data_IF_762011995395
#
_entry.id   IF_762011995395
#
_cell.length_a   1.000
_cell.length_b   1.000
_cell.length_c   1.000
_cell.angle_alpha   90.00
_cell.angle_beta   90.00
_cell.angle_gamma   90.00
#
_symmetry.space_group_name_H-M   'P 1'
#
loop_
_entity.id
_entity.type
_entity.pdbx_description
1 polymer ?
#
# COMPACT_ATOMS: atom_id res chain seq x y z
N UNK A 1 -14.44 -0.52 12.12
CA UNK A 1 -15.11 -1.32 13.29
C UNK A 1 -13.61 -2.40 13.68
N UNK A 2 -12.91 -2.30 15.03
CA UNK A 2 -11.88 -2.67 15.16
C UNK A 2 -12.00 -4.07 15.60
N UNK A 3 -13.10 -4.84 15.96
CA UNK A 3 -14.10 -6.07 16.99
C UNK A 3 -14.17 -6.64 15.38
N UNK A 4 -14.54 -6.34 14.15
CA UNK A 4 -14.55 -7.43 13.13
C UNK A 4 -13.56 -8.05 12.87
N UNK A 5 -11.80 -7.56 12.79
CA UNK A 5 -11.07 -8.41 12.82
C UNK A 5 -10.26 -9.09 13.91
N UNK A 6 -10.95 -8.68 15.38
CA UNK A 6 -10.31 -9.17 16.39
C UNK A 6 -10.00 -7.53 17.10
N UNK A 7 -9.87 -7.23 18.81
CA UNK A 7 -9.81 -5.97 18.94
C UNK A 7 -8.48 -6.39 19.16
N UNK A 8 -7.26 -5.65 19.17
CA UNK A 8 -6.03 -5.98 19.19
C UNK A 8 -5.48 -4.94 20.45
N UNK A 9 -5.00 -5.53 21.82
CA UNK A 9 -4.81 -5.23 22.68
C UNK A 9 -3.31 -3.68 22.48
N UNK A 10 -3.59 -2.67 23.63
CA UNK A 10 -2.62 -1.60 23.65
C UNK A 10 -1.02 -2.63 23.90
N UNK A 11 -0.12 -2.26 22.95
CA UNK A 11 1.23 -2.81 23.05
C UNK A 11 1.77 -1.45 23.88
N UNK A 12 1.51 0.03 23.67
CA UNK A 12 2.11 0.75 24.39
C UNK A 12 1.47 1.11 25.31
N UNK A 13 1.57 1.29 26.60
CA UNK A 13 0.75 1.34 27.81
C UNK A 13 0.50 2.90 27.74
N UNK A 14 1.22 3.76 27.68
CA UNK A 14 1.28 4.78 28.34
C UNK A 14 0.92 5.58 26.81
N UNK A 15 0.18 7.25 26.64
CA UNK A 15 0.05 7.59 25.49
C UNK A 15 -0.45 9.27 25.92
N UNK A 16 -0.59 10.13 25.01
CA UNK A 16 -0.97 11.30 25.42
C UNK A 16 -2.73 10.90 24.30
N UNK A 17 -3.81 11.04 25.09
CA UNK A 17 -5.19 11.30 24.82
C UNK A 17 -5.17 11.76 23.21
N UNK A 18 -5.77 10.77 22.03
CA UNK A 18 -6.36 11.08 20.74
C UNK A 18 -4.99 11.72 20.15
N UNK A 19 -3.80 11.36 20.67
CA UNK A 19 -2.40 11.56 19.53
C UNK A 19 -2.32 9.99 19.18
N UNK A 20 -2.37 10.14 17.74
CA UNK A 20 -1.24 8.84 17.36
C UNK A 20 0.03 8.66 17.48
N UNK A 21 0.78 9.52 17.24
CA UNK A 21 2.13 9.38 16.87
C UNK A 21 2.95 10.53 17.53
N UNK A 22 2.62 11.63 16.80
CA UNK A 22 3.46 12.78 17.56
C UNK A 22 2.51 13.89 18.27
N UNK A 23 3.09 14.81 19.08
CA UNK A 23 2.96 15.98 19.80
C UNK A 23 3.09 17.45 18.60
N UNK A 24 2.14 17.97 17.94
CA UNK A 24 2.17 18.59 16.85
C UNK A 24 2.83 20.01 16.80
N UNK A 25 3.23 20.00 18.41
CA UNK A 25 4.04 21.60 18.89
C UNK A 25 5.75 21.16 19.03
N UNK A 26 5.60 19.99 20.15
CA UNK A 26 7.09 19.92 20.60
C UNK A 26 7.59 18.67 19.76
N UNK A 27 7.63 18.47 18.44
CA UNK A 27 7.17 17.25 17.57
C UNK A 27 8.28 16.39 18.07
N UNK A 28 7.57 15.55 19.06
CA UNK A 28 7.91 14.50 19.44
C UNK A 28 7.24 13.21 20.02
N UNK A 29 7.65 12.25 19.82
CA UNK A 29 6.73 10.88 19.96
C UNK A 29 5.41 10.49 21.03
N UNK A 30 4.16 11.13 21.08
CA UNK A 30 3.21 11.32 22.19
C UNK A 30 3.04 10.47 22.75
N UNK A 31 3.83 9.48 23.05
CA UNK A 31 3.58 7.79 23.67
C UNK A 31 5.75 7.30 24.31
N UNK A 32 5.46 6.60 25.75
CA UNK A 32 6.10 6.10 25.90
C UNK A 32 6.72 4.69 25.67
N UNK A 33 8.10 4.75 24.92
CA UNK A 33 8.32 2.73 24.44
C UNK A 33 8.63 1.90 25.14
N UNK A 34 8.64 2.33 26.42
CA UNK A 34 8.19 1.20 27.38
C UNK A 34 7.93 1.70 28.53
N UNK A 35 7.46 0.73 29.66
CA UNK A 35 7.41 -0.70 29.06
C UNK A 35 6.58 -0.74 27.99
N UNK A 36 6.70 -1.93 27.38
CA UNK A 36 5.97 -2.24 26.40
C UNK A 36 4.97 -4.26 26.58
N UNK A 37 3.92 -3.87 26.24
CA UNK A 37 3.08 -5.28 26.35
C UNK A 37 3.49 -6.00 25.39
N UNK A 38 3.35 -7.51 25.49
CA UNK A 38 2.96 -8.26 24.71
C UNK A 38 2.10 -8.52 23.35
N UNK A 39 1.85 -8.66 22.12
CA UNK A 39 1.11 -8.73 21.46
C UNK A 39 -0.33 -9.67 22.04
N UNK A 40 -1.36 -8.91 21.86
CA UNK A 40 -2.81 -9.66 22.23
C UNK A 40 -3.73 -9.50 21.35
N UNK A 41 -4.50 -10.38 20.83
CA UNK A 41 -5.81 -10.24 19.83
C UNK A 41 -7.16 -10.86 20.50
N UNK A 42 -7.59 -10.35 20.67
CA UNK A 42 -9.36 -10.77 21.03
C UNK A 42 -10.21 -11.95 19.67
N UNK A 43 -10.99 -12.72 20.18
CA UNK A 43 -11.39 -13.26 19.06
C UNK A 43 -11.73 -12.49 17.88
N UNK A 44 -12.16 -12.49 16.65
CA UNK A 44 -12.51 -11.87 15.65
C UNK A 44 -13.99 -12.36 15.12
N UNK A 45 -14.99 -11.29 15.10
CA UNK A 45 -16.10 -11.46 14.81
C UNK A 45 -16.52 -12.40 13.25
N UNK A 46 -15.55 -12.14 12.34
CA UNK A 46 -15.20 -12.23 10.80
C UNK A 46 -13.99 -12.62 10.42
N UNK A 47 -13.50 -13.19 9.23
CA UNK A 47 -12.54 -13.75 8.69
C UNK A 47 -11.99 -12.06 7.59
N UNK A 48 -10.66 -11.59 7.32
CA UNK A 48 -10.59 -10.91 6.39
C UNK A 48 -11.10 -11.34 5.08
N UNK A 49 -11.65 -11.08 4.52
CA UNK A 49 -12.31 -11.72 2.74
C UNK A 49 -11.87 -10.71 1.52
N UNK A 50 -11.76 -11.33 0.60
CA UNK A 50 -10.93 -11.25 -0.65
C UNK A 50 -12.18 -9.87 -1.16
N UNK A 51 -11.89 -8.68 -1.54
CA UNK A 51 -12.01 -7.12 -1.93
C UNK A 51 -12.94 -6.35 0.05
N UNK A 52 -12.38 -7.03 0.87
CA UNK A 52 -12.55 -6.63 1.85
C UNK A 52 -11.72 -4.91 2.07
N UNK A 53 -12.28 -4.05 2.44
CA UNK A 53 -11.46 -2.74 2.78
C UNK A 53 -11.06 -3.23 4.57
N UNK A 54 -9.75 -3.00 3.99
CA UNK A 54 -8.96 -3.30 5.83
C UNK A 54 -8.24 -1.98 6.19
N UNK A 55 -8.33 -1.86 7.27
CA UNK A 55 -7.70 -1.12 7.74
C UNK A 55 -6.31 -1.85 8.58
N UNK A 56 -4.91 -1.75 8.27
CA UNK A 56 -3.79 -2.17 8.79
C UNK A 56 -2.67 -0.66 9.27
N UNK A 57 -1.56 -1.40 9.95
CA UNK A 57 -0.85 -0.76 10.07
C UNK A 57 0.62 -0.97 9.30
N UNK A 58 1.00 0.11 8.31
CA UNK A 58 1.82 0.20 7.62
C UNK A 58 2.89 -0.78 7.61
N UNK A 59 2.91 -1.96 7.18
CA UNK A 59 4.02 -3.12 6.84
C UNK A 59 5.67 -2.58 7.42
N UNK A 60 5.71 -1.60 6.44
CA UNK A 60 7.32 -1.32 7.10
C UNK A 60 7.52 0.28 7.46
N UNK A 61 6.48 0.59 8.19
CA UNK A 61 6.71 1.54 9.49
C UNK A 61 6.93 1.63 9.97
N UNK A 62 7.85 0.42 10.80
CA UNK A 62 8.50 0.62 11.82
C UNK A 62 9.93 1.08 12.64
N UNK A 63 10.38 2.06 11.23
CA UNK A 63 11.99 2.50 10.86
C UNK A 63 11.81 3.71 9.93
N UNK A 64 11.47 4.51 10.25
CA UNK A 64 10.99 5.91 9.26
C UNK A 64 11.93 7.18 9.86
N UNK A 65 12.27 7.74 8.71
CA UNK A 65 12.68 9.53 8.54
C UNK A 65 11.07 10.53 8.17
N UNK A 66 10.70 11.39 9.27
CA UNK A 66 9.91 11.97 8.89
C UNK A 66 9.71 13.69 8.88
N UNK A 67 9.60 13.84 8.25
CA UNK A 67 9.73 15.14 7.24
C UNK A 67 8.37 15.82 7.33
N UNK A 68 8.18 17.21 6.93
CA UNK A 68 6.97 18.09 6.68
C UNK A 68 6.12 17.27 5.65
N UNK A 69 4.72 16.91 5.63
CA UNK A 69 3.66 16.47 4.67
C UNK A 69 4.31 14.86 4.22
N UNK A 70 5.36 14.61 4.50
CA UNK A 70 5.57 12.68 4.20
C UNK A 70 6.57 12.35 5.36
N UNK A 71 6.10 10.91 5.29
CA UNK A 71 7.07 10.42 6.32
C UNK A 71 7.95 9.18 5.39
N UNK A 72 9.18 8.97 5.40
CA UNK A 72 9.88 8.22 4.51
C UNK A 72 10.06 6.71 5.67
N UNK A 73 10.12 5.54 4.80
CA UNK A 73 11.08 4.44 5.38
C UNK A 73 12.34 4.64 5.06
N UNK A 74 12.96 3.66 6.20
CA UNK A 74 14.22 3.33 6.29
C UNK A 74 14.78 2.48 4.88
N UNK A 75 13.43 1.75 3.73
CA UNK A 75 13.35 1.25 3.04
C UNK A 75 13.39 2.08 1.25
N UNK A 76 12.62 3.30 1.87
CA UNK A 76 12.78 4.16 1.10
C UNK A 76 14.08 4.88 0.44
N UNK A 77 14.91 4.80 1.48
CA UNK A 77 15.75 5.50 1.77
C UNK A 77 16.68 4.55 0.92
N UNK A 78 17.04 3.34 1.69
CA UNK A 78 18.04 2.59 0.62
C UNK A 78 17.53 2.04 -0.78
N UNK A 79 16.18 1.94 -1.23
CA UNK A 79 15.66 2.62 -2.67
C UNK A 79 16.12 2.99 -3.64
N UNK A 80 16.64 4.28 -3.07
CA UNK A 80 16.51 5.76 -3.75
C UNK A 80 15.28 6.52 -3.89
N UNK A 81 14.18 5.80 -3.31
CA UNK A 81 12.73 6.52 -3.72
C UNK A 81 12.52 8.04 -2.60
N UNK A 82 13.76 8.30 -1.85
CA UNK A 82 13.84 9.52 -0.93
C UNK A 82 14.29 10.82 -2.09
N UNK A 83 14.10 11.96 -1.99
CA UNK A 83 13.99 12.89 -3.05
C UNK A 83 15.82 13.64 -2.19
N UNK A 84 16.59 14.22 -3.10
CA UNK A 84 18.01 14.02 -2.83
C UNK A 84 18.24 15.20 -1.88
N UNK A 85 17.67 16.13 -1.80
CA UNK A 85 17.73 17.08 -1.19
C UNK A 85 17.11 16.56 0.43
N UNK A 86 16.56 15.27 0.71
CA UNK A 86 16.35 14.86 1.70
C UNK A 86 16.92 13.66 2.49
N UNK A 87 17.72 13.20 1.44
CA UNK A 87 18.73 11.86 1.62
C UNK A 87 19.95 12.54 2.05
N UNK A 88 20.35 13.96 1.89
CA UNK A 88 21.56 14.03 2.36
C UNK A 88 21.49 14.59 3.54
N UNK A 89 19.89 15.52 4.01
CA UNK A 89 19.62 15.24 5.65
C UNK A 89 19.87 13.89 6.37
N UNK A 90 19.63 12.76 5.40
CA UNK A 90 19.63 11.54 6.27
C UNK A 90 21.06 11.42 6.16
N UNK A 91 21.79 11.39 5.20
CA UNK A 91 23.34 10.61 5.12
C UNK A 91 23.72 11.66 6.07
N UNK A 92 24.07 12.87 6.44
CA UNK A 92 24.62 13.79 7.21
C UNK A 92 24.30 13.54 8.34
N UNK A 93 23.33 13.12 9.13
CA UNK A 93 22.72 12.52 10.32
C UNK A 93 21.80 13.64 10.89
N UNK A 94 20.93 14.72 9.99
CA UNK A 94 20.33 15.79 10.19
C UNK A 94 19.56 15.09 10.51
N UNK A 95 18.56 14.31 9.85
CA UNK A 95 17.72 13.98 10.14
C UNK A 95 17.31 12.51 10.96
N UNK A 96 17.50 12.19 11.82
CA UNK A 96 17.12 10.93 12.98
C UNK A 96 16.03 10.07 12.33
N UNK A 97 16.95 8.75 12.67
CA UNK A 97 15.56 7.76 12.69
C UNK A 97 14.67 7.29 13.02
N UNK A 98 13.46 7.44 13.59
CA UNK A 98 12.54 7.06 14.38
C UNK A 98 11.93 5.71 14.07
N UNK A 99 12.40 4.76 15.36
CA UNK A 99 11.84 3.15 15.45
C UNK A 99 10.10 3.40 16.22
N UNK A 100 9.28 2.38 16.23
CA UNK A 100 8.29 2.89 16.24
C UNK A 100 7.48 1.35 16.82
N UNK A 101 6.46 1.38 17.71
CA UNK A 101 5.89 -0.11 17.77
C UNK A 101 5.21 -0.40 16.94
N UNK A 102 4.41 -1.62 16.54
CA UNK A 102 3.20 -2.06 15.55
C UNK A 102 2.32 -1.39 15.86
N UNK A 103 1.66 -0.99 16.77
CA UNK A 103 0.61 -0.43 17.39
C UNK A 103 0.71 1.21 17.20
N UNK A 104 2.21 1.80 16.66
CA UNK A 104 2.28 3.26 17.03
C UNK A 104 2.69 3.43 15.01
N UNK A 105 2.76 2.56 13.92
CA UNK A 105 2.69 2.73 12.75
C UNK A 105 1.79 3.38 12.11
N UNK A 106 1.93 3.80 10.97
CA UNK A 106 0.98 4.54 10.15
C UNK A 106 -0.15 3.56 9.78
N UNK A 107 -1.49 4.53 9.93
CA UNK A 107 -2.60 3.14 9.56
C UNK A 107 -2.84 3.43 8.24
N UNK A 108 -2.99 2.68 7.13
CA UNK A 108 -3.28 2.20 5.58
C UNK A 108 -4.78 1.86 5.69
N UNK A 109 -5.56 2.20 4.51
CA UNK A 109 -6.84 1.88 4.24
C UNK A 109 -6.57 0.90 2.66
N UNK A 110 -6.53 0.03 2.16
CA UNK A 110 -6.85 -0.75 0.82
C UNK A 110 -7.68 -1.76 1.11
N UNK A 111 -7.50 -2.56 -0.13
CA UNK A 111 -8.59 -3.52 -0.43
C UNK A 111 -7.40 -4.86 -0.36
N UNK A 112 -8.04 -5.78 0.53
CA UNK A 112 -7.34 -7.39 0.98
C UNK A 112 -7.83 -8.04 -0.75
N UNK A 113 -6.91 -8.17 -1.55
CA UNK A 113 -7.07 -8.71 -3.06
C UNK A 113 -6.56 -10.08 -3.07
N UNK A 114 -5.79 -10.71 -1.94
CA UNK A 114 -5.79 -12.16 -1.68
C UNK A 114 -5.20 -12.35 -0.31
N UNK A 115 -5.53 -13.21 0.23
CA UNK A 115 -6.07 -13.94 1.22
C UNK A 115 -5.02 -15.19 1.86
N UNK A 116 -4.48 -15.63 2.95
CA UNK A 116 -3.53 -16.73 3.36
C UNK A 116 -3.93 -17.59 2.74
N UNK A 117 -2.70 -18.32 1.72
CA UNK A 117 -2.98 -19.24 0.84
C UNK A 117 -3.08 -19.39 -0.37
N UNK A 118 -3.22 -17.79 -1.33
CA UNK A 118 -3.88 -17.98 -2.40
C UNK A 118 -2.43 -17.62 -3.21
N UNK A 119 -2.55 -17.97 -4.52
CA UNK A 119 -1.65 -17.64 -5.44
C UNK A 119 -2.19 -16.21 -6.04
N UNK A 120 -1.20 -15.40 -5.77
CA UNK A 120 -0.97 -14.07 -7.08
C UNK A 120 -0.86 -13.57 -8.05
N UNK A 121 -1.45 -13.13 -8.99
CA UNK A 121 -0.38 -12.85 -10.49
C UNK A 121 -1.10 -11.61 -10.81
N UNK A 122 -0.91 -10.83 -11.84
CA UNK A 122 -1.24 -9.77 -12.46
C UNK A 122 -1.13 -10.07 -14.08
N UNK A 123 -1.71 -10.17 -14.96
CA UNK A 123 -1.58 -10.05 -16.37
C UNK A 123 -2.23 -8.55 -16.84
N UNK A 124 -1.42 -8.15 -17.77
CA UNK A 124 -2.04 -7.14 -18.42
C UNK A 124 -3.54 -6.30 -17.19
N UNK A 125 -2.84 -5.84 -16.05
CA UNK A 125 -3.63 -5.28 -15.14
C UNK A 125 -4.74 -6.17 -14.20
N UNK A 126 -4.96 -7.13 -15.14
CA UNK A 126 -6.12 -7.42 -14.35
C UNK A 126 -5.23 -8.59 -13.18
N UNK A 127 -6.12 -9.20 -12.55
CA UNK A 127 -5.54 -9.78 -11.03
C UNK A 127 -6.13 -11.14 -11.51
N UNK A 128 -4.90 -12.33 -11.24
CA UNK A 128 -5.96 -13.44 -10.74
C UNK A 128 -5.20 -14.32 -9.50
N UNK A 129 -6.19 -14.54 -9.24
CA UNK A 129 -5.99 -15.66 -7.74
C UNK A 129 -6.47 -16.65 -8.29
N UNK A 130 -5.65 -17.97 -8.06
CA UNK A 130 -5.24 -19.14 -7.80
C UNK A 130 -5.55 -19.79 -9.77
N UNK A 131 -5.43 -18.79 -10.60
CA UNK A 131 -5.06 -18.86 -11.88
C UNK A 131 -6.54 -18.57 -12.45
N UNK A 132 -7.48 -17.92 -11.54
CA UNK A 132 -8.91 -17.32 -12.00
C UNK A 132 -8.73 -15.93 -11.81
N UNK A 133 -9.06 -15.40 -12.72
CA UNK A 133 -9.80 -13.68 -12.81
C UNK A 133 -10.70 -13.23 -11.24
N UNK A 134 -9.80 -12.57 -10.71
CA UNK A 134 -10.29 -11.87 -9.78
C UNK A 134 -11.48 -10.70 -9.89
N UNK A 135 -12.32 -10.31 -8.98
CA UNK A 135 -13.74 -9.39 -9.15
C UNK A 135 -12.61 -8.37 -8.91
N UNK A 136 -13.15 -7.19 -9.83
CA UNK A 136 -12.71 -6.18 -9.39
C UNK A 136 -13.39 -5.40 -8.95
N UNK A 137 -13.02 -3.98 -8.17
CA UNK A 137 -13.63 -3.18 -7.70
C UNK A 137 -14.38 -2.44 -8.54
N UNK A 138 -15.72 -1.94 -8.11
CA UNK A 138 -16.54 -1.11 -9.16
C UNK A 138 -15.48 0.60 -9.48
N UNK A 139 -15.19 0.88 -8.67
CA UNK A 139 -14.60 2.20 -8.74
C UNK A 139 -13.02 2.08 -8.93
N UNK A 140 -12.65 1.20 -9.33
CA UNK A 140 -10.89 0.35 -10.03
C UNK A 140 -10.78 1.91 -10.88
N UNK A 141 -9.09 2.46 -10.59
CA UNK A 141 -8.77 3.53 -11.13
C UNK A 141 -7.61 2.99 -12.08
N UNK A 142 -7.01 3.50 -13.02
CA UNK A 142 -5.96 3.52 -13.60
C UNK A 142 -5.65 4.88 -14.44
N UNK A 143 -4.56 4.98 -14.73
CA UNK A 143 -3.72 6.22 -15.79
C UNK A 143 -3.98 6.14 -16.92
N UNK A 144 -4.24 6.77 -17.31
CA UNK A 144 -4.57 7.06 -18.97
C UNK A 144 -3.89 8.28 -19.67
N UNK A 145 -3.17 8.49 -20.83
CA UNK A 145 -2.70 8.87 -21.54
C UNK A 145 -4.42 10.36 -22.51
N UNK A 146 -4.76 11.28 -22.31
CA UNK A 146 -5.81 11.57 -22.49
C UNK A 146 -5.61 12.99 -23.60
N UNK A 147 -5.57 12.91 -24.55
CA UNK A 147 -5.88 13.79 -25.92
C UNK A 147 -7.04 14.79 -26.08
N UNK A 148 -7.02 16.21 -25.76
CA UNK A 148 -8.14 16.57 -26.38
C UNK A 148 -8.25 17.44 -27.14
N UNK A 149 -8.70 17.68 -28.55
CA UNK A 149 -8.93 18.00 -30.22
C UNK A 149 -8.87 19.81 -29.71
N UNK A 150 -8.86 20.34 -28.80
CA UNK A 150 -9.18 21.93 -28.75
C UNK A 150 -8.03 21.97 -27.30
N UNK A 151 -7.29 23.18 -27.58
CA UNK A 151 -6.27 23.90 -26.51
C UNK A 151 -6.72 24.18 -24.78
N UNK A 152 -7.88 23.51 -24.58
CA UNK A 152 -7.85 23.74 -23.24
C UNK A 152 -8.80 22.73 -22.80
N UNK A 153 -8.53 22.00 -21.84
CA UNK A 153 -8.71 20.84 -21.54
C UNK A 153 -10.61 21.93 -20.38
N UNK A 154 -11.86 21.10 -21.16
CA UNK A 154 -13.03 21.20 -20.07
C UNK A 154 -13.47 20.48 -18.91
N UNK A 155 -12.54 21.22 -17.83
CA UNK A 155 -12.95 20.13 -16.33
C UNK A 155 -14.05 20.77 -15.30
N UNK A 156 -15.06 21.21 -16.13
CA UNK A 156 -15.80 21.64 -15.45
C UNK A 156 -17.23 20.86 -14.56
N UNK A 157 -17.15 19.54 -15.63
CA UNK A 157 -17.71 18.33 -14.63
C UNK A 157 -17.06 17.63 -13.90
N UNK A 158 -15.85 17.77 -13.89
CA UNK A 158 -14.68 16.72 -13.39
C UNK A 158 -14.98 16.38 -11.81
N UNK A 159 -15.52 17.55 -10.76
CA UNK A 159 -14.91 17.73 -9.53
C UNK A 159 -16.59 16.65 -9.24
N UNK A 160 -17.55 17.01 -9.93
CA UNK A 160 -19.21 16.39 -9.49
C UNK A 160 -18.65 14.87 -10.33
N UNK A 161 -18.05 14.31 -11.20
CA UNK A 161 -17.83 13.52 -11.49
C UNK A 161 -16.78 12.46 -10.73
N UNK A 162 -16.17 13.00 -9.90
CA UNK A 162 -15.32 12.35 -8.80
C UNK A 162 -13.87 12.35 -8.84
N UNK A 163 -13.37 13.12 -10.68
CA UNK A 163 -12.14 13.22 -11.11
C UNK A 163 -11.69 14.71 -10.24
N UNK A 164 -10.79 14.97 -9.34
CA UNK A 164 -9.96 15.39 -8.38
C UNK A 164 -8.66 16.48 -9.63
N UNK A 165 -8.87 17.29 -9.03
CA UNK A 165 -7.09 18.15 -9.65
C UNK A 165 -6.16 17.02 -9.61
N UNK A 166 -6.06 16.53 -8.26
CA UNK A 166 -4.86 15.53 -7.79
C UNK A 166 -4.63 14.48 -8.86
N UNK A 167 -6.07 13.93 -9.60
CA UNK A 167 -5.90 13.13 -10.37
C UNK A 167 -5.33 13.21 -11.77
N UNK A 168 -5.12 14.39 -12.18
CA UNK A 168 -4.14 15.07 -13.15
C UNK A 168 -3.52 15.18 -12.88
N UNK A 169 -2.10 14.45 -13.51
CA UNK A 169 -0.91 13.57 -12.96
C UNK A 169 0.06 14.54 -13.71
N UNK A 170 -0.19 14.36 -14.70
CA UNK A 170 0.86 15.19 -15.77
C UNK A 170 0.28 16.09 -17.01
N UNK A 171 0.49 17.29 -17.81
CA UNK A 171 0.45 18.00 -18.48
C UNK A 171 1.24 17.97 -19.49
N UNK A 172 1.64 17.37 -20.51
CA UNK A 172 2.20 16.90 -21.53
C UNK A 172 2.02 17.57 -22.95
N UNK A 173 2.29 18.99 -23.07
CA UNK A 173 1.97 20.42 -23.88
C UNK A 173 0.61 20.53 -23.62
N UNK A 174 0.44 20.89 -24.62
CA UNK A 174 -0.98 21.99 -24.24
C UNK A 174 -2.62 21.12 -24.18
N UNK A 175 -2.55 20.06 -24.97
CA UNK A 175 -3.86 19.52 -24.69
C UNK A 175 -3.88 17.68 -24.34
N UNK A 176 -2.79 16.89 -24.60
CA UNK A 176 -2.35 15.64 -23.39
C UNK A 176 -2.56 15.97 -22.48
N UNK A 177 -2.44 15.14 -21.44
CA UNK A 177 -2.77 14.80 -20.24
C UNK A 177 -2.39 13.13 -19.65
N UNK A 178 -1.78 12.87 -18.29
CA UNK A 178 -2.08 11.88 -17.84
C UNK A 178 -3.42 12.19 -16.67
N UNK A 179 -3.88 11.50 -16.93
CA UNK A 179 -4.95 11.44 -15.96
C UNK A 179 -5.40 9.80 -15.25
N UNK A 180 -6.00 9.75 -13.95
CA UNK A 180 -6.58 8.69 -13.35
C UNK A 180 -7.55 8.99 -13.63
N UNK A 181 -8.15 7.69 -13.99
CA UNK A 181 -9.62 7.52 -14.07
C UNK A 181 -10.07 5.90 -13.73
N UNK A 182 -11.17 5.87 -13.43
CA UNK A 182 -12.36 4.50 -13.22
C UNK A 182 -12.71 4.34 -14.99
N UNK A 183 -13.34 3.52 -15.26
CA UNK A 183 -14.17 2.86 -16.32
C UNK A 183 -14.96 3.99 -16.51
N UNK A 184 -15.96 4.51 -15.16
CA UNK A 184 -17.24 5.08 -16.21
C UNK A 184 -17.04 6.49 -15.43
N UNK A 185 -15.57 7.08 -15.23
CA UNK A 185 -15.27 8.66 -15.40
C UNK A 185 -14.49 8.58 -16.73
N UNK A 186 -13.93 7.38 -17.33
CA UNK A 186 -13.52 7.21 -19.17
C UNK A 186 -14.20 7.55 -19.67
N UNK A 187 -15.65 6.86 -19.52
CA UNK A 187 -16.49 6.78 -20.02
C UNK A 187 -17.64 8.34 -20.39
N UNK A 188 -17.23 9.26 -19.29
CA UNK A 188 -17.51 10.15 -18.96
C UNK A 188 -17.03 11.33 -19.72
N UNK A 189 -15.70 11.01 -19.61
CA UNK A 189 -14.56 12.17 -20.23
C UNK A 189 -14.68 12.05 -22.15
N UNK A 190 -14.76 11.03 -22.06
CA UNK A 190 -15.17 10.17 -23.93
C UNK A 190 -16.32 11.21 -24.41
N UNK A 191 -17.69 11.26 -23.38
CA UNK A 191 -18.84 11.91 -23.90
C UNK A 191 -18.37 13.49 -23.89
N UNK A 192 -17.58 14.15 -23.60
CA UNK A 192 -17.61 15.37 -23.62
C UNK A 192 -17.40 15.61 -25.13
N UNK A 193 -16.71 14.72 -26.19
CA UNK A 193 -16.46 15.07 -27.09
C UNK A 193 -15.68 14.17 -27.77
N UNK A 194 -16.58 13.24 -29.16
CA UNK A 194 -15.88 12.03 -29.88
C UNK A 194 -14.73 12.34 -30.45
N UNK A 195 -13.68 13.20 -30.38
CA UNK A 195 -12.45 12.83 -30.82
C UNK A 195 -11.11 13.28 -29.70
N UNK A 196 -11.91 13.21 -28.49
CA UNK A 196 -11.22 13.03 -27.27
C UNK A 196 -10.21 11.23 -27.42
N UNK A 197 -8.94 11.58 -27.31
CA UNK A 197 -8.02 9.99 -27.06
C UNK A 197 -7.96 9.64 -26.50
N UNK A 198 -8.23 8.60 -25.51
CA UNK A 198 -7.94 8.12 -24.38
C UNK A 198 -7.14 6.61 -24.31
N UNK A 199 -6.03 6.87 -24.53
CA UNK A 199 -5.03 5.22 -24.49
C UNK A 199 -4.70 4.74 -23.04
N UNK A 200 -4.28 3.79 -22.93
CA UNK A 200 -3.72 2.67 -22.00
C UNK A 200 -2.52 3.70 -21.92
N UNK A 201 -2.32 3.42 -20.31
CA UNK A 201 -0.07 3.88 -20.17
C UNK A 201 0.15 2.26 -19.72
N UNK A 202 1.29 2.07 -20.47
CA UNK A 202 2.29 1.18 -20.08
C UNK A 202 3.49 1.46 -19.04
N UNK A 203 3.02 1.44 -17.75
CA UNK A 203 3.87 1.68 -16.76
C UNK A 203 5.19 1.07 -16.60
N UNK A 204 5.36 0.13 -17.47
CA UNK A 204 6.62 -0.99 -17.41
C UNK A 204 7.23 -0.09 -18.48
N UNK A 205 6.73 0.98 -19.46
CA UNK A 205 7.19 2.02 -20.38
C UNK A 205 8.02 2.96 -19.02
N UNK A 206 6.75 3.50 -18.56
CA UNK A 206 6.69 5.02 -17.71
C UNK A 206 7.64 4.47 -16.94
N UNK A 207 7.85 3.73 -16.14
CA UNK A 207 8.40 3.63 -14.75
C UNK A 207 9.23 2.04 -14.36
N UNK A 208 10.19 1.94 -15.63
CA UNK A 208 11.48 0.85 -15.52
C UNK A 208 12.36 0.71 -14.57
N UNK A 209 11.68 1.34 -12.94
CA UNK A 209 12.82 0.73 -12.15
C UNK A 209 12.24 -0.53 -11.65
N UNK A 210 12.77 -1.30 -11.84
CA UNK A 210 11.99 -2.98 -11.47
C UNK A 210 12.66 -2.94 -9.85
N UNK A 211 13.61 -2.56 -9.39
CA UNK A 211 13.97 -2.61 -7.93
C UNK A 211 12.55 -1.68 -6.95
N UNK A 212 12.10 -0.83 -7.51
CA UNK A 212 10.38 -0.48 -7.01
C UNK A 212 9.43 -1.18 -6.44
N UNK A 213 9.32 -2.41 -7.14
CA UNK A 213 8.17 -3.46 -6.56
C UNK A 213 9.03 -4.47 -5.70
N UNK A 214 7.80 -4.98 -4.89
CA UNK A 214 8.20 -5.86 -4.05
C UNK A 214 8.74 -6.92 -4.80
N UNK A 215 9.68 -8.00 -4.73
CA UNK A 215 10.77 -8.18 -3.50
C UNK A 215 11.71 -7.11 -3.53
N UNK A 216 11.69 -6.14 -4.59
CA UNK A 216 12.80 -5.63 -5.14
C UNK A 216 14.28 -6.29 -5.15
N UNK A 217 13.76 -7.30 -6.34
CA UNK A 217 15.30 -7.94 -6.77
C UNK A 217 15.03 -8.36 -7.83
N UNK A 218 15.43 -7.24 -8.94
CA UNK A 218 15.38 -7.42 -10.20
C UNK A 218 16.17 -8.89 -11.18
N UNK A 219 17.34 -8.98 -10.36
CA UNK A 219 18.21 -10.50 -11.01
C UNK A 219 17.20 -11.25 -10.94
N UNK A 220 16.54 -12.00 -10.17
CA UNK A 220 15.17 -12.99 -10.07
C UNK A 220 14.22 -13.03 -10.18
N UNK A 221 13.97 -11.64 -10.09
CA UNK A 221 12.11 -11.35 -10.97
C UNK A 221 12.39 -10.28 -11.71
N UNK A 222 13.11 -10.60 -13.42
CA UNK A 222 12.94 -9.48 -14.04
C UNK A 222 11.43 -9.63 -14.98
N UNK A 223 11.51 -8.11 -15.35
CA UNK A 223 10.51 -8.18 -16.30
C UNK A 223 8.80 -7.55 -15.48
N UNK A 224 9.28 -7.34 -14.13
CA UNK A 224 7.84 -7.43 -13.04
C UNK A 224 7.57 -5.73 -13.33
N UNK A 225 6.14 -5.95 -13.73
CA UNK A 225 5.76 -4.15 -13.80
C UNK A 225 4.42 -4.23 -12.95
N UNK A 226 3.67 -3.14 -12.64
CA UNK A 226 2.94 -2.94 -11.66
C UNK A 226 1.36 -3.45 -12.61
N UNK A 227 1.70 -3.54 -14.32
CA UNK A 227 0.51 -3.93 -15.11
C UNK A 227 0.27 -5.64 -14.65
N UNK A 228 2.20 -6.20 -15.00
CA UNK A 228 2.44 -7.79 -15.27
C UNK A 228 3.31 -7.84 -13.85
N UNK A 229 3.18 -8.78 -13.16
CA UNK A 229 3.51 -9.36 -11.44
C UNK A 229 3.15 -10.21 -11.38
N UNK A 230 4.05 -11.40 -10.71
CA UNK A 230 3.80 -12.29 -9.86
C UNK A 230 4.11 -13.60 -10.93
N UNK A 231 3.97 -15.03 -11.03
CA UNK A 231 3.01 -15.16 -9.63
C UNK A 231 3.58 -14.76 -8.05
N UNK A 232 2.98 -14.87 -7.31
CA UNK A 232 3.24 -14.72 -5.71
C UNK A 232 2.75 -15.36 -4.88
N UNK A 233 3.17 -16.50 -3.81
CA UNK A 233 2.52 -17.13 -3.21
C UNK A 233 2.31 -16.24 -1.48
N UNK A 234 1.36 -15.98 -1.33
CA UNK A 234 0.72 -15.61 0.08
C UNK A 234 0.96 -16.25 1.47
N UNK A 235 1.64 -15.66 1.66
CA UNK A 235 1.81 -16.83 3.07
C UNK A 235 0.29 -17.33 3.95
N UNK A 236 0.41 -18.31 4.52
CA UNK A 236 -0.13 -19.03 4.98
C UNK A 236 0.26 -19.74 6.65
N UNK A 237 -0.50 -19.26 7.45
CA UNK A 237 0.39 -19.90 8.70
C UNK A 237 0.13 -21.69 8.77
N UNK A 238 1.01 -21.96 9.23
CA UNK A 238 1.58 -23.37 9.24
C UNK A 238 1.35 -24.88 7.88
N UNK A 239 1.38 -23.11 6.92
CA UNK A 239 2.07 -23.58 5.10
C UNK A 239 3.45 -23.61 5.50
N UNK A 240 4.58 -24.51 4.77
CA UNK A 240 6.04 -24.80 4.33
C UNK A 240 5.96 -24.36 2.94
N UNK A 241 6.82 -23.60 2.64
CA UNK A 241 7.27 -23.41 1.33
C UNK A 241 9.30 -23.46 0.90
N UNK A 242 9.56 -24.08 -0.04
CA UNK A 242 10.59 -24.31 -0.25
C UNK A 242 11.58 -22.21 -0.66
N UNK A 243 12.59 -22.51 0.00
CA UNK A 243 13.37 -21.16 0.25
C UNK A 243 14.70 -21.71 -0.68
N UNK A 244 15.09 -20.78 -1.43
CA UNK A 244 16.28 -20.70 -2.07
C UNK A 244 17.07 -19.09 -2.46
N UNK A 245 18.21 -18.78 -2.87
CA UNK A 245 18.52 -17.70 -2.83
C UNK A 245 17.98 -17.08 -4.20
N UNK A 246 16.81 -17.71 -4.96
CA UNK A 246 16.40 -16.92 -6.53
C UNK A 246 15.25 -16.49 -5.48
N UNK A 247 14.31 -16.96 -4.53
CA UNK A 247 13.36 -16.98 -4.17
C UNK A 247 13.03 -16.03 -2.66
N UNK A 248 14.01 -15.98 -2.02
CA UNK A 248 14.09 -15.22 -0.71
C UNK A 248 14.21 -14.46 -0.25
N UNK A 249 14.38 -13.25 -1.35
CA UNK A 249 13.84 -12.04 -1.42
C UNK A 249 12.23 -11.87 -1.29
N UNK A 250 11.41 -12.75 -1.48
CA UNK A 250 10.33 -12.66 -0.90
C UNK A 250 9.78 -12.76 0.31
N UNK A 251 10.51 -13.53 0.57
CA UNK A 251 9.74 -14.27 2.26
C UNK A 251 11.22 -13.58 3.05
N UNK A 252 12.06 -12.79 3.00
CA UNK A 252 13.36 -12.01 3.44
C UNK A 252 12.84 -11.37 4.82
N UNK A 253 11.76 -10.32 4.59
CA UNK A 253 11.13 -9.90 5.61
C UNK A 253 10.00 -10.86 6.66
N UNK A 254 9.15 -11.38 6.03
CA UNK A 254 8.91 -12.42 6.32
C UNK A 254 9.36 -12.80 8.18
N UNK A 255 10.22 -14.10 7.42
CA UNK A 255 10.92 -14.48 8.33
C UNK A 255 11.87 -14.00 9.26
N UNK A 256 12.77 -12.55 8.84
CA UNK A 256 13.60 -11.98 9.89
C UNK A 256 12.87 -11.07 10.48
N UNK A 257 11.68 -10.36 10.14
CA UNK A 257 11.18 -8.79 10.73
C UNK A 257 9.49 -9.66 11.46
N UNK A 258 8.69 -10.11 10.87
CA UNK A 258 7.22 -10.16 10.85
C UNK A 258 7.75 -11.21 12.27
N UNK A 259 8.29 -12.56 11.83
CA UNK A 259 8.54 -13.54 12.84
C UNK A 259 9.91 -13.78 13.60
N UNK A 260 10.55 -13.13 13.42
CA UNK A 260 11.53 -12.41 14.29
C UNK A 260 13.02 -13.68 14.51
N UNK A 261 12.91 -13.72 13.11
CA UNK A 261 14.07 -15.44 13.22
C UNK A 261 15.98 -14.49 12.39
N UNK A 262 16.74 -15.32 12.56
CA UNK A 262 17.70 -14.81 12.21
C UNK A 262 17.73 -15.42 11.20
N UNK A 263 18.14 -14.57 9.75
CA UNK A 263 18.15 -14.77 8.63
C UNK A 263 19.70 -14.72 8.04
N UNK A 264 20.06 -15.38 7.38
CA UNK A 264 21.37 -15.32 6.71
C UNK A 264 21.83 -15.98 5.37
N UNK A 265 22.44 -15.64 4.25
CA UNK A 265 22.20 -15.97 3.03
C UNK A 265 23.92 -16.28 2.79
N UNK A 266 24.76 -17.22 2.76
CA UNK A 266 26.17 -17.69 2.92
C UNK A 266 26.63 -18.97 1.56
N UNK A 267 27.41 -18.37 0.20
CA UNK A 267 27.76 -19.68 0.01
C UNK A 267 26.44 -20.07 -0.95
N UNK A 268 25.85 -19.56 -1.66
CA UNK A 268 24.17 -20.31 -1.76
C UNK A 268 23.51 -20.86 -1.10
N UNK A 269 23.55 -20.44 0.30
CA UNK A 269 23.00 -21.96 1.19
C UNK A 269 22.05 -20.58 2.12
N UNK A 270 20.81 -20.89 2.73
CA UNK A 270 19.79 -20.49 3.51
C UNK A 270 20.15 -21.27 4.99
N UNK A 271 20.41 -19.94 6.21
CA UNK A 271 20.59 -20.45 7.51
C UNK A 271 19.85 -19.48 7.89
N UNK A 272 19.14 -20.37 8.72
CA UNK A 272 17.55 -19.67 9.71
C UNK A 272 17.85 -20.28 10.86
N UNK A 273 17.77 -18.82 11.79
CA UNK A 273 18.45 -19.35 13.47
C UNK A 273 19.43 -20.28 13.40
N UNK A 274 20.61 -19.99 12.71
CA UNK A 274 22.09 -20.88 12.37
C UNK A 274 21.70 -22.35 11.77
N UNK A 275 20.93 -22.55 11.54
CA UNK A 275 20.42 -23.81 10.93
C UNK A 275 20.51 -23.68 9.64
N UNK A 276 21.31 -24.58 8.13
CA UNK A 276 21.16 -24.58 6.94
C UNK A 276 19.57 -25.46 6.93
N UNK A 277 19.04 -24.71 5.89
CA UNK A 277 17.33 -24.85 5.32
C UNK A 277 17.06 -24.51 3.71
N UNK A 278 16.42 -25.30 3.36
CA UNK A 278 16.04 -25.44 2.19
C UNK A 278 14.30 -24.95 1.88
N UNK A 279 13.69 -24.89 3.55
CA UNK A 279 12.34 -24.54 3.65
C UNK A 279 11.92 -24.05 4.91
N UNK A 280 11.02 -23.44 4.29
CA UNK A 280 10.25 -22.53 6.08
C UNK A 280 8.96 -22.67 6.07
N UNK A 281 8.24 -22.68 7.42
CA UNK A 281 6.85 -22.67 7.79
C UNK A 281 6.31 -21.57 8.80
N UNK A 282 5.27 -20.93 8.06
CA UNK A 282 5.22 -19.76 8.32
C UNK A 282 4.52 -19.71 9.63
N UNK A 283 4.46 -18.82 10.60
CA UNK A 283 4.22 -18.92 12.08
C UNK A 283 2.67 -18.36 12.37
N UNK A 284 2.07 -17.56 11.12
CA UNK A 284 1.18 -16.33 10.78
C UNK A 284 0.84 -16.38 9.62
N UNK A 285 -0.57 -15.88 9.40
CA UNK A 285 -1.24 -15.51 8.23
C UNK A 285 -0.83 -13.86 7.55
N UNK A 286 -0.95 -14.11 6.17
CA UNK A 286 -0.69 -12.89 5.45
C UNK A 286 -1.44 -12.92 4.66
N UNK A 287 -1.27 -10.95 4.06
CA UNK A 287 -2.47 -10.77 2.95
C UNK A 287 -1.66 -10.00 1.90
N UNK A 288 -2.36 -9.78 0.89
CA UNK A 288 -2.03 -8.67 -0.14
C UNK A 288 -3.20 -7.66 0.11
N UNK A 289 -2.28 -6.66 0.35
CA UNK A 289 -2.96 -5.23 0.15
C UNK A 289 -3.16 -4.25 -1.03
N UNK A 290 -3.96 -4.04 -1.87
CA UNK A 290 -4.31 -2.89 -3.30
C UNK A 290 -4.85 -1.89 -2.73
N UNK A 291 -4.28 -0.69 -3.48
CA UNK A 291 -5.51 -0.07 -3.59
C UNK A 291 -6.48 0.12 -5.00
N UNK A 292 -7.44 0.99 -4.88
CA UNK A 292 -8.25 0.98 -5.87
C UNK A 292 -7.70 1.61 -7.02
N UNK A 293 -6.98 2.49 -6.82
CA UNK A 293 -6.19 3.66 -7.82
C UNK A 293 -4.88 2.80 -8.13
N UNK A 294 -4.94 2.09 -8.96
CA UNK A 294 -4.18 0.84 -9.09
C UNK A 294 -2.20 1.36 -9.87
N UNK A 295 -2.53 2.50 -10.92
CA UNK A 295 -1.33 3.47 -10.77
C UNK A 295 -1.04 4.74 -10.02
N UNK A 296 -1.89 4.95 -8.99
CA UNK A 296 -1.52 5.92 -8.32
C UNK A 296 -1.80 5.46 -6.83
N UNK A 297 -1.21 4.46 -6.58
CA UNK A 297 -1.53 3.74 -4.88
C UNK A 297 0.07 3.12 -4.59
N UNK A 298 0.36 3.66 -3.34
CA UNK A 298 1.67 2.87 -2.79
C UNK A 298 0.71 1.57 -2.01
N UNK A 299 0.84 0.70 -2.42
CA UNK A 299 0.47 -0.91 -2.12
C UNK A 299 1.78 -2.05 -1.77
N UNK A 300 1.10 -2.91 -1.25
CA UNK A 300 1.26 -4.45 -1.03
C UNK A 300 2.38 -4.59 -2.46
N UNK A 301 2.27 -4.56 -3.69
CA UNK A 301 3.07 -4.34 -4.81
C UNK A 301 4.55 -3.38 -4.58
N UNK A 302 4.13 -3.34 -3.78
CA UNK A 302 6.29 -2.01 -3.19
C UNK A 302 6.23 -2.49 -2.04
N UNK A 303 5.05 -2.73 -1.36
CA UNK A 303 5.98 -3.32 0.17
C UNK A 303 6.19 -4.48 0.48
N UNK A 304 5.05 -5.52 -0.70
CA UNK A 304 4.47 -6.92 0.02
C UNK A 304 3.55 -7.04 1.11
N UNK A 305 3.64 -8.34 1.50
CA UNK A 305 2.94 -8.71 2.29
C UNK A 305 2.62 -7.68 3.50
N UNK A 306 1.35 -7.99 3.97
CA UNK A 306 0.63 -7.92 5.45
C UNK A 306 0.45 -8.83 6.08
N UNK A 307 0.92 -8.71 7.27
CA UNK A 307 0.88 -9.59 8.49
C UNK A 307 -0.59 -9.60 9.11
N UNK A 308 -0.84 -10.65 9.78
CA UNK A 308 -1.83 -10.67 10.52
C UNK A 308 -1.85 -10.17 11.43
N UNK A 309 -0.91 -9.59 12.25
CA UNK A 309 -0.72 -9.40 13.34
C UNK A 309 -1.14 -7.62 13.29
N UNK A 310 -0.42 -7.05 12.28
CA UNK A 310 -0.51 -5.59 11.37
C UNK A 310 -2.29 -5.23 11.00
N UNK A 311 -3.04 -6.66 10.74
CA UNK A 311 -4.71 -5.76 10.87
C UNK A 311 -5.26 -5.31 11.76
N UNK A 312 -5.59 -3.95 11.80
CA UNK A 312 -6.40 -3.12 12.89
C UNK A 312 -7.92 -3.43 12.78
N UNK A 313 -8.54 -3.32 11.67
CA UNK A 313 -10.14 -3.94 11.59
C UNK A 313 -10.88 -2.80 10.20
N UNK A 314 -12.04 -2.95 10.16
CA UNK A 314 -12.76 -2.93 8.80
C UNK A 314 -13.48 -1.40 8.93
N UNK A 315 -12.84 -0.96 7.84
CA UNK A 315 -13.61 0.62 7.64
C UNK A 315 -14.99 0.33 7.47
N UNK A 316 -15.77 1.31 8.86
CA UNK A 316 -17.35 1.03 8.11
C UNK A 316 -18.13 2.32 7.95
N UNK A 317 -17.32 3.36 8.63
CA UNK A 317 -18.48 4.65 8.24
C UNK A 317 -17.44 5.88 7.77
N UNK A 318 -17.94 6.49 7.12
CA UNK A 318 -17.22 7.79 6.70
C UNK A 318 -17.46 9.16 7.96
N UNK A 319 -17.06 9.02 8.70
CA UNK A 319 -16.90 10.21 9.82
C UNK A 319 -17.06 12.01 9.39
N UNK A 320 -16.32 11.57 8.68
CA UNK A 320 -15.88 13.23 7.60
C UNK A 320 -15.12 13.58 6.36
N UNK A 321 -15.68 14.09 5.59
CA UNK A 321 -15.00 14.30 4.02
C UNK A 321 -15.21 15.94 4.05
N UNK A 322 -14.32 16.13 2.84
CA UNK A 322 -14.02 17.34 2.25
C UNK A 322 -13.93 17.27 0.91
N UNK A 323 -14.27 18.28 0.61
CA UNK A 323 -14.52 18.55 -1.08
C UNK A 323 -12.52 18.49 -1.53
N UNK A 324 -12.24 17.67 -2.48
CA UNK A 324 -10.81 17.95 -3.52
C UNK A 324 -10.05 18.06 -1.82
N UNK A 325 -10.20 17.08 -0.98
CA UNK A 325 -8.99 16.75 0.08
C UNK A 325 -8.68 18.09 0.89
N UNK A 326 -9.93 19.20 0.28
CA UNK A 326 -9.54 20.57 0.99
C UNK A 326 -10.45 21.28 1.66
N UNK A 327 -10.35 21.53 3.36
CA UNK A 327 -11.81 22.00 3.98
C UNK A 327 -11.69 23.55 3.76
N UNK A 328 -10.86 24.22 2.50
CA UNK A 328 -10.98 25.70 1.83
C UNK A 328 -12.25 25.07 0.63
N UNK A 329 -11.96 24.13 0.34
CA UNK A 329 -12.97 24.32 -1.27
C UNK A 329 -14.44 23.49 -0.04
N UNK A 330 -14.60 23.58 1.13
CA UNK A 330 -16.13 22.74 1.86
C UNK A 330 -16.03 21.36 1.94
N UNK A 331 -16.93 21.32 3.07
CA UNK A 331 -17.75 19.87 3.08
C UNK A 331 -18.29 19.07 1.79
N UNK A 332 -17.97 17.59 1.67
CA UNK A 332 -18.49 16.59 0.86
C UNK A 332 -19.61 16.41 2.22
N UNK A 333 -20.76 16.83 2.01
CA UNK A 333 -22.01 16.39 2.61
C UNK A 333 -22.77 14.99 2.10
N UNK A 334 -22.40 15.11 0.82
CA UNK A 334 -22.97 13.56 0.25
C UNK A 334 -22.18 12.58 0.99
N UNK A 335 -21.18 12.61 1.09
CA UNK A 335 -20.20 11.52 1.76
C UNK A 335 -20.35 11.19 3.40
N UNK A 336 -20.33 12.34 4.23
CA UNK A 336 -20.47 12.07 5.38
C UNK A 336 -21.74 10.82 6.06
N UNK A 337 -21.06 10.04 7.22
CA UNK A 337 -21.71 8.88 7.58
C UNK A 337 -22.94 7.89 6.58
N UNK A 338 -21.87 7.88 5.46
CA UNK A 338 -22.33 7.22 4.24
C UNK A 338 -21.30 5.68 5.25
N UNK A 339 -22.08 4.65 5.01
CA UNK A 339 -21.74 3.38 5.18
C UNK A 339 -20.35 3.06 3.91
N UNK A 340 -19.14 2.29 4.10
CA UNK A 340 -18.15 2.46 3.24
C UNK A 340 -18.54 1.16 2.47
N UNK A 341 -19.01 -0.13 2.43
CA UNK A 341 -20.29 -0.78 1.89
C UNK A 341 -20.53 -0.46 1.02
N UNK A 342 -21.44 1.26 0.85
CA UNK A 342 -22.63 1.39 0.33
C UNK A 342 -21.61 2.45 -0.85
N UNK A 343 -20.44 2.74 -1.00
CA UNK A 343 -19.44 3.11 -1.37
C UNK A 343 -19.12 2.19 -2.87
N UNK A 344 -19.59 1.29 -2.97
CA UNK A 344 -19.27 -0.10 -3.97
C UNK A 344 -20.49 -0.05 -4.91
#
# INVERSE_FOLDING_TARGET
>A
SKAHYGIRMPETVLMVPLLHNRIPVLNTESYLKKPRLKYYRLPALESVDRNDPVVFNFPEGDSVYIFPGRTWTIYDYRRGAVPPQMAQQIESGAKELVTRPMDKKDHYIKRCIAIPGDSLEVRDRQVYINGQPAKNPKHLQYMYIVSFPEGAINTRNFSDWGISKEDIIVQQGPNTFIIVLSEDQKEKVQGLDPNIQITNIDMGQLDNNPGKLFPHDPEHFPGWTVDNYGPVYVPKKGATVKVSPENIALYQRVISVYEDNKLAVRDGKIFINGQETDSYTFKQDYYWMMGDNRHNSEDARVWGFVPEDHIVGKPVIIWFSTREGSIRNGINWKRIFKLVGNLE
#
